data_IF_679715690934
#
_entry.id   IF_679715690934
#
_cell.length_a   1.000
_cell.length_b   1.000
_cell.length_c   1.000
_cell.angle_alpha   90.00
_cell.angle_beta   90.00
_cell.angle_gamma   90.00
#
_symmetry.space_group_name_H-M   'P 1'
#
loop_
_entity.id
_entity.type
_entity.pdbx_description
1 polymer ?
#
# COMPACT_ATOMS: atom_id res chain seq x y z
N UNK A 1 19.04 24.68 -26.42
CA UNK A 1 19.88 23.33 -25.88
C UNK A 1 19.70 23.73 -24.26
N UNK A 2 19.17 23.21 -23.58
CA UNK A 2 19.83 23.64 -22.28
C UNK A 2 20.59 22.66 -21.14
N UNK A 3 21.36 23.12 -20.65
CA UNK A 3 22.67 22.54 -19.77
C UNK A 3 22.19 22.11 -18.81
N UNK A 4 22.45 20.61 -18.57
CA UNK A 4 22.32 19.33 -17.94
C UNK A 4 22.38 20.22 -16.03
N UNK A 5 21.33 20.20 -15.67
CA UNK A 5 21.07 20.20 -14.58
C UNK A 5 22.43 18.83 -13.67
N UNK A 6 23.44 20.04 -12.87
CA UNK A 6 23.70 19.06 -11.60
C UNK A 6 23.28 18.59 -10.55
N UNK A 7 23.28 17.11 -10.78
CA UNK A 7 22.84 15.76 -10.45
C UNK A 7 23.54 15.56 -8.75
N UNK A 8 22.93 16.72 -7.74
CA UNK A 8 23.41 16.50 -6.28
C UNK A 8 22.91 15.36 -5.62
N UNK A 9 23.25 14.34 -5.25
CA UNK A 9 22.43 13.00 -4.90
C UNK A 9 22.18 11.93 -5.54
N UNK A 10 23.20 11.22 -5.83
CA UNK A 10 23.22 9.98 -6.32
C UNK A 10 23.18 9.03 -4.79
N UNK A 11 22.19 8.39 -4.65
CA UNK A 11 22.95 6.93 -3.57
C UNK A 11 23.56 5.70 -4.53
N UNK A 12 24.14 4.95 -3.95
CA UNK A 12 24.86 4.20 -4.91
C UNK A 12 24.53 2.91 -4.88
N UNK A 13 23.79 2.65 -6.06
CA UNK A 13 23.37 1.61 -6.64
C UNK A 13 24.10 1.24 -7.71
N UNK A 14 24.89 0.30 -7.66
CA UNK A 14 25.17 -0.43 -8.59
C UNK A 14 24.49 -0.90 -9.60
N UNK A 15 23.79 0.14 -10.44
CA UNK A 15 22.58 -0.01 -11.63
C UNK A 15 22.66 1.49 -12.80
N UNK A 16 22.61 1.39 -14.10
CA UNK A 16 23.14 1.71 -14.76
C UNK A 16 21.99 3.34 -14.20
N UNK A 17 22.66 4.47 -14.12
CA UNK A 17 22.33 5.53 -13.73
C UNK A 17 20.96 6.27 -14.90
N UNK A 18 19.76 6.21 -14.45
CA UNK A 18 18.47 6.52 -15.26
C UNK A 18 19.11 8.31 -15.81
N UNK A 19 18.55 8.45 -17.15
CA UNK A 19 18.61 9.95 -17.53
C UNK A 19 17.52 10.86 -16.82
N UNK A 20 16.42 9.93 -16.33
CA UNK A 20 15.04 11.28 -15.54
C UNK A 20 15.04 10.97 -15.14
N UNK A 21 14.97 12.02 -13.36
CA UNK A 21 14.87 11.46 -11.89
C UNK A 21 13.69 11.63 -11.79
N UNK A 22 13.61 10.94 -10.30
CA UNK A 22 12.48 11.03 -9.66
C UNK A 22 11.39 12.41 -9.76
N UNK A 23 12.47 13.37 -9.60
CA UNK A 23 11.31 14.57 -9.38
C UNK A 23 11.11 15.29 -10.69
N UNK A 24 12.05 14.69 -11.64
CA UNK A 24 10.72 15.13 -13.15
C UNK A 24 10.28 14.58 -13.20
N UNK A 25 10.12 12.80 -12.79
CA UNK A 25 8.65 12.71 -13.10
C UNK A 25 7.50 13.00 -12.11
N UNK A 26 7.77 13.12 -11.19
CA UNK A 26 6.42 13.97 -9.89
C UNK A 26 6.24 15.07 -10.40
N UNK A 27 7.35 16.25 -10.74
CA UNK A 27 6.54 17.32 -11.86
C UNK A 27 5.82 17.30 -12.61
N UNK A 28 6.37 16.40 -13.51
CA UNK A 28 5.68 15.79 -14.70
C UNK A 28 3.75 15.26 -14.54
N UNK A 29 3.56 14.88 -13.48
CA UNK A 29 2.31 14.00 -13.07
C UNK A 29 1.69 15.09 -12.08
N UNK A 30 2.45 16.14 -11.36
CA UNK A 30 1.53 17.32 -10.53
C UNK A 30 1.40 16.48 -9.09
N UNK A 31 2.57 15.51 -8.64
CA UNK A 31 2.14 14.85 -7.51
C UNK A 31 3.77 14.60 -6.44
N UNK A 32 3.94 13.94 -5.70
CA UNK A 32 5.21 13.50 -5.15
C UNK A 32 4.74 12.06 -5.08
N UNK A 33 5.79 11.27 -5.26
CA UNK A 33 5.60 9.94 -5.24
C UNK A 33 5.59 9.28 -4.16
N UNK A 34 4.79 8.22 -3.62
CA UNK A 34 4.57 7.33 -2.18
C UNK A 34 3.74 6.41 -1.92
N UNK A 35 4.10 5.58 -1.22
CA UNK A 35 3.04 4.49 -0.88
C UNK A 35 2.17 4.64 0.05
N UNK A 36 0.75 4.13 -0.70
CA UNK A 36 -0.04 3.96 1.33
C UNK A 36 -0.76 2.69 0.99
N UNK A 37 -0.05 2.23 2.22
CA UNK A 37 -0.48 1.00 2.94
C UNK A 37 -1.73 0.87 3.33
N UNK A 38 -2.73 -0.07 2.80
CA UNK A 38 -3.48 -0.07 4.05
C UNK A 38 -3.79 -1.25 4.16
N UNK A 39 -3.39 -1.39 5.66
CA UNK A 39 -3.66 -2.56 6.26
C UNK A 39 -4.59 -3.10 7.14
N UNK A 40 -5.03 -4.40 7.07
CA UNK A 40 -6.09 -4.50 8.58
C UNK A 40 -6.55 -5.92 7.85
N UNK A 41 -7.56 -6.64 8.35
CA UNK A 41 -7.75 -8.19 8.65
C UNK A 41 -8.58 -8.30 7.11
N UNK A 42 -8.30 -9.33 7.20
CA UNK A 42 -9.06 -10.26 5.53
C UNK A 42 -10.62 -9.60 5.55
N UNK A 43 -11.36 -9.13 5.11
CA UNK A 43 -12.73 -8.37 4.97
C UNK A 43 -12.76 -7.53 5.29
N UNK A 44 -11.97 -6.49 6.05
CA UNK A 44 -12.14 -5.36 6.95
C UNK A 44 -12.06 -3.97 5.33
N UNK A 45 -12.24 -4.45 4.43
CA UNK A 45 -12.65 -3.41 3.39
C UNK A 45 -11.26 -2.80 2.50
N UNK A 46 -9.93 -3.35 2.60
CA UNK A 46 -8.85 -2.35 2.30
C UNK A 46 -8.53 -2.11 0.85
N UNK A 47 -9.38 -3.22 -0.04
CA UNK A 47 -9.24 -3.53 -1.16
C UNK A 47 -9.92 -3.02 -1.95
N UNK A 48 -11.39 -2.45 -1.43
CA UNK A 48 -12.68 -1.57 -2.01
C UNK A 48 -11.87 -0.29 -1.82
N UNK A 49 -11.79 -0.05 -0.37
CA UNK A 49 -10.95 1.95 -0.39
C UNK A 49 -10.12 1.91 -1.01
N UNK A 50 -9.23 0.80 -1.16
CA UNK A 50 -7.86 1.51 -2.26
C UNK A 50 -8.59 1.24 -3.74
N UNK A 51 -9.05 1.07 -4.34
CA UNK A 51 -10.09 1.25 -5.41
C UNK A 51 -10.69 2.25 -5.99
N UNK A 52 -11.42 3.06 -4.83
CA UNK A 52 -12.24 4.06 -4.84
C UNK A 52 -11.21 5.31 -4.54
N UNK A 53 -9.79 5.17 -4.06
CA UNK A 53 -9.53 5.94 -3.77
C UNK A 53 -8.66 6.71 -5.63
N UNK A 54 -7.91 5.25 -5.85
CA UNK A 54 -7.66 4.88 -6.88
C UNK A 54 -8.18 6.46 -8.39
N UNK A 55 -9.49 5.52 -7.88
CA UNK A 55 -10.54 5.96 -9.00
C UNK A 55 -10.83 7.33 -9.13
N UNK A 56 -10.72 7.86 -7.66
CA UNK A 56 -10.23 9.41 -7.24
C UNK A 56 -9.40 10.01 -8.00
N UNK A 57 -8.23 9.84 -7.37
CA UNK A 57 -7.00 10.14 -8.02
C UNK A 57 -6.75 9.80 -9.16
N UNK A 58 -7.32 9.09 -9.83
CA UNK A 58 -6.98 9.26 -11.58
C UNK A 58 -7.86 10.29 -12.01
N UNK A 59 -9.22 10.32 -11.50
CA UNK A 59 -10.37 11.27 -12.29
C UNK A 59 -9.42 12.53 -11.74
N UNK A 60 -8.38 13.18 -10.90
CA UNK A 60 -8.01 14.16 -10.26
C UNK A 60 -6.24 14.12 -11.48
N UNK A 61 -6.38 13.58 -12.08
CA UNK A 61 -5.27 12.99 -13.16
C UNK A 61 -4.01 12.95 -12.66
N UNK A 62 -4.08 12.02 -11.36
CA UNK A 62 -2.61 11.51 -10.75
C UNK A 62 -2.46 10.94 -11.68
N UNK A 63 -1.12 10.08 -11.71
CA UNK A 63 -0.64 8.84 -11.80
C UNK A 63 -0.36 8.00 -10.95
N UNK A 64 -1.31 6.62 -10.34
CA UNK A 64 -1.60 6.09 -9.40
C UNK A 64 -2.01 4.23 -9.97
N UNK A 65 -1.38 3.82 -8.81
CA UNK A 65 -1.33 1.99 -9.42
C UNK A 65 -2.23 1.28 -7.93
N UNK A 66 -3.04 0.86 -7.61
CA UNK A 66 -2.98 -0.49 -6.73
C UNK A 66 -2.40 -1.60 -6.73
N UNK A 67 -1.55 -2.16 -5.74
CA UNK A 67 -1.15 -3.28 -5.66
C UNK A 67 -1.93 -3.93 -4.69
N UNK A 68 -2.66 -4.98 -5.05
CA UNK A 68 -3.57 -5.54 -4.06
C UNK A 68 -2.75 -6.82 -4.15
N UNK A 69 -3.20 -7.20 -2.45
CA UNK A 69 -1.92 -8.54 -2.20
C UNK A 69 -2.81 -9.91 -2.65
N UNK A 70 -4.32 -9.84 -2.79
CA UNK A 70 -4.31 -11.29 -3.60
C UNK A 70 -4.40 -11.50 -5.07
N UNK A 71 -4.60 -9.99 -5.60
CA UNK A 71 -4.23 -9.99 -7.36
C UNK A 71 -2.55 -10.91 -7.59
N UNK A 72 -1.57 -10.12 -7.05
CA UNK A 72 -0.40 -10.44 -7.11
C UNK A 72 -0.28 -11.99 -6.73
N UNK A 73 -1.09 -12.92 -6.34
CA UNK A 73 -0.97 -13.91 -5.94
C UNK A 73 -1.37 -14.90 -7.42
N UNK A 74 -1.58 -14.24 -7.84
CA UNK A 74 -2.01 -15.27 -8.79
C UNK A 74 -0.67 -15.04 -10.40
N UNK A 75 -0.11 -13.73 -9.92
CA UNK A 75 1.06 -14.08 -10.75
C UNK A 75 2.13 -13.69 -10.24
N UNK A 76 3.05 -12.83 -9.37
CA UNK A 76 4.21 -12.03 -8.79
C UNK A 76 4.19 -12.74 -7.72
N UNK A 77 3.49 -13.39 -6.82
CA UNK A 77 3.83 -13.98 -5.49
C UNK A 77 2.82 -15.37 -5.46
N UNK A 78 2.68 -15.80 -6.87
CA UNK A 78 1.82 -17.56 -6.95
C UNK A 78 2.63 -17.82 -5.92
N UNK A 79 1.95 -19.10 -5.41
CA UNK A 79 2.81 -20.14 -5.01
C UNK A 79 3.81 -20.05 -3.54
N UNK A 80 3.38 -19.00 -3.15
CA UNK A 80 3.54 -18.26 -1.57
C UNK A 80 2.30 -19.09 -0.53
N UNK A 81 2.55 -19.71 0.67
CA UNK A 81 1.59 -20.18 1.46
C UNK A 81 0.85 -18.76 1.68
N UNK A 82 -0.07 -19.30 2.64
CA UNK A 82 -1.29 -18.26 2.99
C UNK A 82 -0.94 -18.11 4.63
N UNK A 83 -0.20 -18.62 5.16
CA UNK A 83 0.47 -18.52 6.33
C UNK A 83 0.98 -17.10 6.81
N UNK A 84 1.37 -17.31 7.83
CA UNK A 84 2.19 -15.28 8.28
C UNK A 84 3.21 -15.45 7.57
N UNK A 85 4.38 -16.47 7.23
CA UNK A 85 5.90 -16.08 6.72
C UNK A 85 5.49 -16.20 4.90
N UNK A 86 4.62 -16.50 4.26
CA UNK A 86 3.98 -16.18 2.92
C UNK A 86 3.49 -14.94 3.06
N UNK A 87 2.23 -14.79 4.07
CA UNK A 87 1.95 -12.83 4.17
C UNK A 87 3.15 -11.81 3.91
N UNK A 88 4.13 -12.02 5.10
CA UNK A 88 4.93 -11.68 4.99
C UNK A 88 5.82 -11.31 3.78
N UNK A 89 6.36 -12.37 2.89
CA UNK A 89 6.53 -12.46 1.93
C UNK A 89 6.34 -12.15 0.94
N UNK A 90 4.69 -12.14 0.24
CA UNK A 90 4.27 -11.40 -0.33
C UNK A 90 4.01 -10.08 -0.59
N UNK A 91 3.68 -8.87 1.28
CA UNK A 91 3.95 -7.82 1.26
C UNK A 91 5.47 -7.45 0.65
N UNK A 92 6.98 -8.20 0.93
CA UNK A 92 7.98 -7.62 0.70
C UNK A 92 8.30 -7.80 -0.27
N UNK A 93 7.49 -8.39 -1.59
CA UNK A 93 8.04 -8.23 -2.42
C UNK A 93 7.09 -7.09 -3.83
N UNK A 94 5.78 -6.93 -2.98
CA UNK A 94 5.01 -5.76 -3.35
C UNK A 94 5.84 -4.42 -3.26
N UNK A 95 6.45 -4.13 -1.66
CA UNK A 95 7.10 -2.89 -1.47
C UNK A 95 8.27 -2.82 -2.46
N UNK A 96 8.51 -4.18 -2.51
CA UNK A 96 10.10 -3.91 -3.88
C UNK A 96 8.99 -3.37 -5.09
N UNK A 97 8.12 -3.53 -5.46
CA UNK A 97 7.00 -3.02 -6.59
C UNK A 97 6.49 -1.95 -6.44
N UNK A 98 6.89 -1.12 -5.13
CA UNK A 98 6.03 -0.24 -4.41
C UNK A 98 7.09 0.86 -4.78
N UNK A 99 8.29 0.53 -4.23
CA UNK A 99 9.76 1.61 -4.27
C UNK A 99 9.75 2.06 -5.96
N UNK A 100 9.97 0.68 -7.16
CA UNK A 100 9.89 1.16 -7.96
C UNK A 100 8.99 1.87 -9.04
N UNK A 101 7.32 1.93 -8.52
CA UNK A 101 6.90 2.72 -9.21
C UNK A 101 6.93 4.26 -8.20
N UNK A 102 7.32 4.42 -7.15
CA UNK A 102 7.89 5.54 -6.33
C UNK A 102 8.80 6.34 -7.76
N UNK A 103 10.12 5.30 -8.21
CA UNK A 103 10.91 5.55 -8.58
C UNK A 103 10.87 6.19 -10.02
N UNK A 104 9.19 5.72 -10.24
CA UNK A 104 8.83 6.05 -11.62
C UNK A 104 7.68 7.43 -11.62
N UNK A 105 7.66 7.83 -10.22
CA UNK A 105 7.03 9.22 -10.43
C UNK A 105 5.29 8.34 -9.93
N UNK A 106 5.26 7.34 -9.79
CA UNK A 106 3.91 7.45 -9.48
C UNK A 106 3.47 7.03 -7.89
N UNK A 107 2.04 7.45 -7.34
CA UNK A 107 1.44 7.30 -6.17
C UNK A 107 0.89 5.52 -6.42
N UNK A 108 1.19 4.85 -5.37
CA UNK A 108 0.92 3.77 -5.11
C UNK A 108 0.40 3.06 -3.87
N UNK A 109 -0.98 2.36 -3.63
CA UNK A 109 -1.96 1.96 -2.77
C UNK A 109 -1.71 0.66 -2.69
N UNK A 110 -1.63 0.33 -1.71
CA UNK A 110 -1.01 -1.19 -1.02
C UNK A 110 -1.58 -1.77 -0.64
N UNK A 111 -2.77 -2.24 -0.85
CA UNK A 111 -3.76 -3.09 0.24
C UNK A 111 -3.67 -4.53 0.47
N UNK A 112 -2.83 -4.61 1.42
CA UNK A 112 -2.38 -6.24 1.77
C UNK A 112 -3.12 -6.10 3.65
N UNK A 113 -3.26 -7.46 3.77
CA UNK A 113 -3.27 -7.83 5.65
C UNK A 113 -1.97 -6.90 6.37
N UNK A 114 -0.65 -7.32 5.63
CA UNK A 114 0.56 -7.19 6.56
C UNK A 114 0.39 -7.09 7.69
N UNK A 115 0.47 -8.65 8.45
CA UNK A 115 -0.17 -8.95 10.03
C UNK A 115 1.00 -8.78 10.58
N UNK A 116 2.36 -8.39 10.27
CA UNK A 116 3.27 -7.90 11.14
C UNK A 116 3.80 -6.90 11.74
N UNK A 117 4.19 -6.58 13.04
CA UNK A 117 5.05 -5.30 13.04
C UNK A 117 6.39 -5.30 12.17
N UNK A 118 6.87 -5.99 12.23
CA UNK A 118 8.71 -6.09 11.99
C UNK A 118 8.27 -6.69 10.47
N UNK A 119 7.57 -7.20 9.26
CA UNK A 119 7.21 -7.04 8.31
C UNK A 119 6.79 -5.41 7.69
N UNK A 120 6.06 -4.84 8.32
CA UNK A 120 5.74 -3.30 7.99
C UNK A 120 7.35 -3.22 8.03
N UNK A 121 7.69 -2.83 8.81
CA UNK A 121 8.87 -2.04 9.14
C UNK A 121 9.87 -2.54 7.82
N UNK A 122 10.14 -3.58 7.81
CA UNK A 122 11.15 -4.17 6.33
C UNK A 122 10.35 -3.59 5.32
N UNK A 123 9.45 -3.57 5.00
CA UNK A 123 8.84 -2.89 4.07
C UNK A 123 9.33 -0.87 4.05
N UNK A 124 9.02 -0.64 5.22
CA UNK A 124 9.08 0.59 5.46
C UNK A 124 10.98 1.42 4.66
N UNK A 125 12.23 0.35 5.21
CA UNK A 125 13.08 0.13 4.73
C UNK A 125 13.37 -0.10 3.34
N UNK A 126 12.31 -0.38 2.46
CA UNK A 126 12.64 -0.95 0.90
C UNK A 126 11.84 0.30 0.37
N UNK A 127 11.07 0.73 0.65
CA UNK A 127 9.94 1.81 0.38
C UNK A 127 10.27 3.32 0.53
N UNK A 128 11.07 3.62 1.90
CA UNK A 128 11.65 4.77 2.42
C UNK A 128 10.68 5.34 3.48
N UNK A 129 10.92 5.72 4.21
CA UNK A 129 10.12 5.80 5.93
C UNK A 129 9.33 7.07 5.66
N UNK A 130 9.79 8.26 4.54
CA UNK A 130 9.20 9.23 3.45
C UNK A 130 8.34 9.07 3.06
N UNK A 131 8.52 7.88 2.28
CA UNK A 131 7.26 7.79 1.43
C UNK A 131 6.34 7.18 1.66
N UNK A 132 6.46 5.53 2.23
CA UNK A 132 5.29 5.03 2.93
C UNK A 132 4.66 6.03 3.64
N UNK A 133 2.94 5.68 3.78
CA UNK A 133 2.24 6.16 4.87
C UNK A 133 1.49 5.05 4.95
N UNK A 134 0.81 4.56 6.40
CA UNK A 134 0.37 3.52 6.82
C UNK A 134 -1.28 3.85 7.35
N UNK A 135 -2.65 3.57 6.45
CA UNK A 135 -3.78 3.59 6.71
C UNK A 135 -4.20 1.89 7.09
N UNK A 136 -4.80 2.16 8.68
CA UNK A 136 -5.05 0.97 9.45
C UNK A 136 -6.64 0.92 9.14
N UNK A 137 -7.07 -0.25 8.59
CA UNK A 137 -8.47 -0.17 7.76
C UNK A 137 -9.35 -1.15 9.02
N UNK A 138 -9.94 -0.41 9.98
CA UNK A 138 -10.06 -1.30 11.25
C UNK A 138 -11.81 -2.08 10.91
N UNK A 139 -11.80 -2.94 11.32
CA UNK A 139 -12.63 -3.58 11.43
C UNK A 139 -12.44 -4.82 12.58
N UNK A 140 -13.79 -5.38 13.30
CA UNK A 140 -13.93 -6.42 14.37
C UNK A 140 -13.81 -7.88 13.13
N UNK A 141 -13.09 -9.05 13.95
CA UNK A 141 -13.06 -9.98 13.23
C UNK A 141 -14.44 -10.57 13.09
N UNK A 142 -15.54 -10.33 13.97
CA UNK A 142 -16.76 -10.61 13.78
C UNK A 142 -17.35 -10.33 12.43
N UNK A 143 -16.82 -8.68 12.04
CA UNK A 143 -17.66 -7.92 10.87
C UNK A 143 -16.83 -8.56 9.34
N UNK A 144 -15.39 -8.81 10.15
CA UNK A 144 -14.72 -9.57 8.72
C UNK A 144 -15.50 -10.34 8.07
N UNK A 145 -15.54 -11.21 8.91
CA UNK A 145 -16.10 -13.03 8.90
C UNK A 145 -17.65 -13.35 8.08
N UNK A 146 -18.36 -12.13 8.64
CA UNK A 146 -19.58 -11.80 7.71
C UNK A 146 -19.42 -11.18 6.64
N UNK A 147 -18.85 -10.38 6.21
CA UNK A 147 -18.39 -10.00 4.92
C UNK A 147 -17.64 -11.00 3.61
N UNK A 148 -16.63 -11.71 4.31
CA UNK A 148 -16.20 -12.54 3.43
C UNK A 148 -16.55 -12.82 1.82
N UNK A 149 -16.15 -12.27 1.18
CA UNK A 149 -16.95 -12.13 -0.13
C UNK A 149 -16.20 -12.63 -1.55
N UNK A 150 -14.88 -13.60 -0.41
CA UNK A 150 -14.61 -14.63 -1.02
C UNK A 150 -14.06 -15.98 -0.37
N UNK A 151 -15.34 -15.98 0.43
CA UNK A 151 -15.40 -17.44 1.25
C UNK A 151 -13.26 -17.98 2.01
N UNK A 152 -12.59 -16.60 2.26
CA UNK A 152 -11.49 -16.94 2.97
C UNK A 152 -11.93 -17.38 4.11
N UNK A 153 -12.49 -17.39 4.95
CA UNK A 153 -13.02 -17.84 5.95
C UNK A 153 -13.15 -19.25 6.40
N UNK A 154 -14.28 -19.49 5.30
CA UNK A 154 -14.10 -20.88 5.15
C UNK A 154 -13.25 -22.02 4.73
N UNK A 155 -12.51 -21.26 3.62
CA UNK A 155 -11.29 -22.25 3.03
C UNK A 155 -10.44 -22.39 3.97
N UNK A 156 -9.76 -20.81 4.66
CA UNK A 156 -8.14 -20.88 5.39
C UNK A 156 -7.91 -21.32 6.42
N UNK A 157 -8.69 -22.34 6.96
CA UNK A 157 -8.19 -23.62 7.99
C UNK A 157 -7.47 -22.40 9.18
N UNK A 158 -6.44 -22.66 9.66
CA UNK A 158 -5.51 -22.04 10.70
C UNK A 158 -5.06 -20.60 10.64
N UNK A 159 -5.24 -20.44 8.56
CA UNK A 159 -4.72 -19.25 8.48
C UNK A 159 -4.62 -18.21 8.00
N UNK A 160 -5.86 -17.57 9.24
CA UNK A 160 -6.52 -16.02 9.44
C UNK A 160 -5.75 -15.30 10.72
N UNK A 161 -5.35 -14.02 9.95
CA UNK A 161 -4.54 -13.23 11.16
C UNK A 161 -5.57 -12.61 12.03
N UNK A 162 -5.57 -12.51 13.37
CA UNK A 162 -6.49 -11.80 13.96
C UNK A 162 -7.64 -13.14 14.93
N UNK A 163 -7.51 -14.31 14.36
CA UNK A 163 -8.32 -15.64 15.10
C UNK A 163 -6.65 -16.59 15.03
N UNK A 164 -6.52 -17.53 13.79
CA UNK A 164 -5.32 -18.28 14.54
C UNK A 164 -4.19 -17.84 14.67
N UNK A 165 -3.84 -16.39 13.96
CA UNK A 165 -2.63 -15.97 14.62
C UNK A 165 -2.77 -14.17 14.96
N UNK A 166 -1.54 -13.65 15.69
CA UNK A 166 -1.85 -12.36 16.13
C UNK A 166 -2.25 -11.25 14.97
N UNK A 167 -2.35 -10.51 14.78
CA UNK A 167 -2.25 -9.07 13.97
C UNK A 167 -1.90 -8.34 15.05
N UNK A 168 -0.66 -8.01 14.49
CA UNK A 168 -0.07 -6.90 15.15
C UNK A 168 -0.82 -5.11 14.21
N UNK A 169 -1.57 -4.80 15.48
CA UNK A 169 -1.94 -3.66 15.16
C UNK A 169 -1.09 -2.24 14.75
N UNK A 170 -1.62 -1.25 13.57
CA UNK A 170 -0.17 -0.50 13.40
C UNK A 170 -0.47 0.84 14.53
N UNK A 171 -0.06 0.51 15.46
CA UNK A 171 -0.29 2.16 16.50
C UNK A 171 0.28 3.57 15.93
N UNK A 172 1.04 3.29 15.12
CA UNK A 172 1.97 4.30 14.31
C UNK A 172 1.05 4.85 13.24
N UNK A 173 0.05 4.74 12.57
CA UNK A 173 -0.32 4.45 11.28
C UNK A 173 -0.95 5.70 11.44
N UNK A 174 -0.41 6.33 10.11
CA UNK A 174 -0.83 7.45 9.92
C UNK A 174 -2.70 8.18 9.78
N UNK A 175 -3.37 7.21 9.37
CA UNK A 175 -4.94 7.25 8.99
C UNK A 175 -5.58 6.15 9.57
N UNK A 176 -6.74 6.21 10.72
CA UNK A 176 -7.30 4.58 10.81
C UNK A 176 -8.70 5.24 10.51
N UNK A 177 -9.02 4.08 9.65
CA UNK A 177 -10.55 4.06 8.81
C UNK A 177 -11.59 2.78 9.68
N UNK A 178 -12.20 3.10 10.70
CA UNK A 178 -13.04 2.21 11.20
C UNK A 178 -14.41 2.07 9.58
N UNK A 179 -14.24 0.99 9.17
CA UNK A 179 -15.25 0.33 8.01
C UNK A 179 -16.24 0.44 8.84
N UNK A 180 -16.88 -0.22 9.97
CA UNK A 180 -17.70 -0.57 10.62
C UNK A 180 -19.41 0.45 11.13
N UNK A 181 -18.46 2.18 11.06
CA UNK A 181 -18.73 3.11 11.34
C UNK A 181 -18.78 4.24 10.67
N UNK A 182 -18.14 4.21 9.46
CA UNK A 182 -17.58 5.07 7.91
C UNK A 182 -18.19 4.58 6.99
N UNK A 183 -18.93 5.35 5.91
CA UNK A 183 -19.11 4.87 4.77
C UNK A 183 -17.78 4.52 4.37
N UNK A 184 -18.12 3.90 2.93
CA UNK A 184 -16.82 4.36 1.72
C UNK A 184 -16.27 5.60 1.24
N UNK A 185 -17.12 6.33 1.16
CA UNK A 185 -17.47 7.47 0.40
C UNK A 185 -16.49 8.45 1.70
N UNK A 186 -17.21 8.70 2.61
CA UNK A 186 -16.19 8.94 3.84
C UNK A 186 -14.41 9.01 4.43
N UNK A 187 -14.52 6.93 4.03
CA UNK A 187 -12.99 7.01 4.17
C UNK A 187 -12.35 7.26 3.02
N UNK A 188 -12.74 7.01 1.99
CA UNK A 188 -12.05 7.78 0.95
C UNK A 188 -11.63 9.09 1.19
N UNK A 189 -12.98 10.33 1.27
CA UNK A 189 -12.74 11.16 1.46
C UNK A 189 -11.30 11.56 2.64
N UNK A 190 -11.52 10.89 3.57
CA UNK A 190 -9.66 11.29 4.83
C UNK A 190 -9.06 11.11 4.18
N UNK A 191 -8.51 9.53 3.26
CA UNK A 191 -7.66 9.53 2.40
C UNK A 191 -6.68 10.77 1.34
N UNK A 192 -7.83 10.84 0.70
CA UNK A 192 -7.20 12.40 0.06
C UNK A 192 -6.91 13.55 0.98
N UNK A 193 -7.74 13.61 2.08
CA UNK A 193 -7.51 14.57 2.83
C UNK A 193 -6.20 14.50 3.58
N UNK A 194 -5.98 13.60 3.90
CA UNK A 194 -4.32 13.30 4.32
C UNK A 194 -3.34 13.06 3.48
N UNK A 195 -3.44 12.80 2.30
CA UNK A 195 -2.73 13.53 0.83
C UNK A 195 -2.39 14.22 0.64
N UNK A 196 -3.44 15.45 0.63
CA UNK A 196 -3.67 16.66 0.51
C UNK A 196 -2.14 17.29 1.54
N UNK A 197 -3.01 17.01 3.06
CA UNK A 197 -2.13 17.07 3.80
C UNK A 197 -0.34 17.29 4.18
N UNK A 198 -0.27 16.02 3.48
CA UNK A 198 1.08 15.62 3.34
C UNK A 198 1.86 15.88 1.65
N UNK A 199 1.00 17.26 0.83
CA UNK A 199 1.45 17.77 0.13
C UNK A 199 1.83 16.46 -1.18
N UNK A 200 1.34 15.43 -0.80
CA UNK A 200 1.54 14.24 -2.39
C UNK A 200 0.67 14.55 -3.42
N UNK A 201 -0.24 15.60 -3.10
CA UNK A 201 -1.60 15.74 -4.11
C UNK A 201 -1.58 17.07 -4.12
#
# INVERSE_FOLDING_TARGET
>A
IAEPVSAKGASAHHGKLTHVATEERAARFGQQPATVLFSGLSGAGKSSLAYAVERKLFDMGRAVYVLDGQNLRHELTKGLPQDRAGRAENWRRAAQVAHQFNQAGLLTLAAFVAPDAEGREQAKAIIGAERLLTVYVQASPQACRERDPQGLYAAAGDNIPGESFPYDIPLDADLVIDTQSLSLEDGVKQVLEMLRGRGLI
#
